data_IF_784318860590
#
_entry.id   IF_784318860590
#
_cell.length_a   1.000
_cell.length_b   1.000
_cell.length_c   1.000
_cell.angle_alpha   90.00
_cell.angle_beta   90.00
_cell.angle_gamma   90.00
#
_symmetry.space_group_name_H-M   'P 1'
#
loop_
_entity.id
_entity.type
_entity.pdbx_description
1 polymer ?
#
# COMPACT_ATOMS: atom_id res chain seq x y z
N UNK A 1 14.43 -40.88 12.79
CA UNK A 1 15.31 -39.97 12.55
C UNK A 1 14.13 -38.99 12.55
N UNK A 2 14.49 -37.33 13.37
CA UNK A 2 14.20 -36.27 13.58
C UNK A 2 15.26 -35.45 12.73
N UNK A 3 15.32 -34.37 11.64
CA UNK A 3 16.23 -33.94 11.02
C UNK A 3 15.90 -32.18 11.42
N UNK A 4 15.16 -31.99 12.58
CA UNK A 4 15.47 -30.46 13.12
C UNK A 4 16.62 -30.08 13.49
N UNK A 5 17.23 -29.41 13.43
CA UNK A 5 18.18 -28.55 13.60
C UNK A 5 18.05 -27.31 14.22
N UNK A 6 17.95 -27.46 15.76
CA UNK A 6 18.26 -25.44 16.16
C UNK A 6 19.50 -25.49 16.16
N UNK A 7 19.47 -24.26 16.01
CA UNK A 7 21.13 -23.25 16.02
C UNK A 7 21.04 -23.01 17.75
N UNK A 8 22.24 -22.98 17.85
CA UNK A 8 22.63 -23.14 19.57
C UNK A 8 23.77 -21.46 19.44
N UNK A 9 23.66 -20.66 20.45
CA UNK A 9 24.23 -19.78 20.52
C UNK A 9 23.96 -18.46 19.60
N UNK A 10 22.69 -18.73 19.52
CA UNK A 10 21.96 -17.27 18.94
C UNK A 10 20.71 -16.56 20.02
N UNK A 11 20.98 -15.20 20.51
CA UNK A 11 19.74 -14.43 20.85
C UNK A 11 18.64 -14.65 20.23
N UNK A 12 17.31 -15.18 20.58
CA UNK A 12 16.16 -14.98 20.58
C UNK A 12 15.03 -14.35 21.09
N UNK A 13 14.31 -13.23 20.14
CA UNK A 13 13.11 -12.40 20.81
C UNK A 13 11.81 -12.76 19.73
N UNK A 14 10.95 -12.42 20.96
CA UNK A 14 9.54 -12.64 20.16
C UNK A 14 9.30 -11.79 19.90
N UNK A 15 8.51 -11.43 18.42
CA UNK A 15 8.31 -10.04 17.90
C UNK A 15 6.53 -10.08 18.29
N UNK A 16 5.81 -11.21 18.13
CA UNK A 16 4.53 -10.95 18.55
C UNK A 16 3.89 -12.43 19.49
N UNK A 17 3.39 -12.57 20.14
CA UNK A 17 2.86 -13.89 20.34
C UNK A 17 1.55 -13.97 21.04
N UNK A 18 0.59 -13.02 20.44
CA UNK A 18 -0.42 -12.59 20.86
C UNK A 18 -1.37 -11.95 19.63
N UNK A 19 -2.75 -11.84 19.37
CA UNK A 19 -3.32 -11.23 18.33
C UNK A 19 -3.04 -11.84 16.45
N UNK A 20 -2.49 -13.05 16.96
CA UNK A 20 -1.98 -14.14 15.39
C UNK A 20 -3.28 -15.38 15.73
N UNK A 21 -4.08 -16.04 15.08
CA UNK A 21 -5.15 -16.67 14.67
C UNK A 21 -3.87 -18.47 13.92
N UNK A 22 -3.69 -17.83 13.22
CA UNK A 22 -3.13 -19.10 12.04
C UNK A 22 -1.91 -18.01 11.18
N UNK A 23 -0.77 -17.75 11.32
CA UNK A 23 0.31 -16.82 10.58
C UNK A 23 0.64 -18.03 9.77
N UNK A 24 1.13 -17.17 8.31
CA UNK A 24 1.49 -18.32 7.21
C UNK A 24 2.63 -17.94 6.45
N UNK A 25 2.61 -16.61 6.49
CA UNK A 25 3.32 -15.84 5.42
C UNK A 25 4.20 -14.69 6.75
N UNK A 26 5.29 -14.45 5.94
CA UNK A 26 5.79 -13.26 6.08
C UNK A 26 7.04 -12.56 5.11
N UNK A 27 7.09 -11.67 5.21
CA UNK A 27 8.44 -10.39 5.04
C UNK A 27 8.64 -9.38 5.36
N UNK A 28 9.99 -9.11 5.30
CA UNK A 28 10.85 -7.98 6.06
C UNK A 28 10.20 -6.78 5.06
N UNK A 29 10.11 -5.29 5.27
CA UNK A 29 10.91 -4.03 4.19
C UNK A 29 10.91 -2.94 4.91
N UNK A 30 12.23 -2.65 4.89
CA UNK A 30 12.61 -1.92 5.71
C UNK A 30 12.51 -2.36 7.71
N UNK A 31 12.35 -1.28 8.32
CA UNK A 31 12.43 -1.68 9.68
C UNK A 31 10.77 -2.22 10.01
N UNK A 32 9.90 -3.10 9.29
CA UNK A 32 8.79 -3.60 9.16
C UNK A 32 8.83 -5.01 9.06
N UNK A 33 8.00 -5.37 9.84
CA UNK A 33 7.90 -6.74 9.73
C UNK A 33 6.46 -7.04 9.27
N UNK A 34 5.87 -7.68 8.28
CA UNK A 34 4.82 -8.21 7.77
C UNK A 34 4.19 -9.36 8.01
N UNK A 35 3.10 -10.10 8.29
CA UNK A 35 2.89 -11.25 8.97
C UNK A 35 1.23 -11.37 8.24
N UNK A 36 1.03 -12.64 7.77
CA UNK A 36 -0.33 -12.80 6.83
C UNK A 36 -0.74 -13.94 7.49
N UNK A 37 -2.07 -13.80 7.88
CA UNK A 37 -2.81 -14.88 9.13
C UNK A 37 -3.61 -14.98 7.98
N UNK A 38 -3.39 -16.57 7.99
CA UNK A 38 -4.93 -17.74 7.38
C UNK A 38 -5.92 -17.60 7.94
N UNK A 39 -6.30 -17.44 8.94
CA UNK A 39 -7.43 -17.96 10.05
C UNK A 39 -8.92 -16.73 9.22
N UNK A 40 -8.65 -15.12 10.36
CA UNK A 40 -8.75 -13.86 9.40
C UNK A 40 -8.75 -13.51 8.50
N UNK A 41 -7.49 -13.38 7.10
CA UNK A 41 -6.75 -12.99 5.99
C UNK A 41 -6.30 -11.46 6.28
N UNK A 42 -6.31 -11.04 7.59
CA UNK A 42 -5.36 -9.93 7.76
C UNK A 42 -4.04 -9.92 7.52
N UNK A 43 -2.86 -8.96 7.15
CA UNK A 43 -2.00 -8.46 6.71
C UNK A 43 -1.53 -7.93 7.93
N UNK A 44 -0.69 -8.36 9.06
CA UNK A 44 -0.50 -7.32 10.24
C UNK A 44 0.80 -6.73 9.78
N UNK A 45 1.00 -5.44 10.75
CA UNK A 45 2.35 -5.23 10.33
C UNK A 45 3.11 -4.86 11.96
N UNK A 46 4.48 -5.21 11.99
CA UNK A 46 4.80 -4.37 13.11
C UNK A 46 5.96 -3.95 12.57
N UNK A 47 6.45 -2.19 13.56
CA UNK A 47 7.61 -1.87 13.56
C UNK A 47 8.87 -2.54 14.38
N UNK A 48 9.82 -2.46 13.74
CA UNK A 48 10.61 -3.35 14.40
C UNK A 48 12.36 -2.96 14.55
N UNK A 49 12.18 -1.86 14.26
CA UNK A 49 13.21 -0.92 14.35
C UNK A 49 13.54 -0.41 16.32
N UNK A 50 12.41 -0.65 16.98
CA UNK A 50 12.42 -0.65 17.98
C UNK A 50 12.42 -2.19 19.01
N UNK A 51 12.77 -1.81 20.45
CA UNK A 51 12.37 -3.24 21.06
C UNK A 51 11.45 -2.13 22.17
N UNK A 52 10.74 -2.44 23.04
CA UNK A 52 9.87 -3.80 22.19
C UNK A 52 9.18 -3.24 21.45
N UNK A 53 8.82 -3.82 20.18
CA UNK A 53 8.16 -4.43 19.04
C UNK A 53 6.85 -4.15 19.27
N UNK A 54 6.32 -2.90 18.13
CA UNK A 54 4.97 -2.47 18.06
C UNK A 54 3.98 -3.08 16.86
N UNK A 55 3.02 -2.93 17.21
CA UNK A 55 1.70 -3.39 15.40
C UNK A 55 1.61 -1.91 15.44
N UNK A 56 1.88 -1.52 14.07
CA UNK A 56 1.51 -0.60 13.39
C UNK A 56 0.05 -0.18 13.22
N UNK A 57 -0.39 -2.18 12.87
CA UNK A 57 -1.73 -1.55 12.03
C UNK A 57 -1.84 -3.11 11.68
N UNK A 58 -3.21 -3.11 10.77
CA UNK A 58 -3.35 -4.15 10.12
C UNK A 58 -4.15 -4.16 8.84
N UNK A 59 -3.82 -5.00 7.61
CA UNK A 59 -4.52 -4.86 6.16
C UNK A 59 -5.87 -5.97 6.21
N UNK A 60 -7.09 -5.62 6.48
CA UNK A 60 -7.95 -6.39 6.20
C UNK A 60 -8.61 -6.77 4.90
N UNK A 61 -8.31 -7.52 4.25
CA UNK A 61 -8.12 -7.92 2.95
C UNK A 61 -9.78 -8.88 2.69
N UNK A 62 -10.51 -9.20 3.28
CA UNK A 62 -11.61 -9.89 3.34
C UNK A 62 -11.59 -11.32 3.37
N UNK A 63 -10.03 -11.83 2.99
CA UNK A 63 -9.85 -13.08 2.39
C UNK A 63 -9.59 -14.27 3.39
N UNK A 64 -10.32 -14.74 4.49
CA UNK A 64 -10.64 -15.18 5.30
C UNK A 64 -10.24 -17.14 4.81
N UNK A 65 -9.79 -17.57 5.52
CA UNK A 65 -9.15 -18.99 5.22
C UNK A 65 -8.51 -19.30 3.62
N UNK A 66 -7.87 -18.37 3.66
CA UNK A 66 -7.35 -17.98 1.99
C UNK A 66 -5.63 -17.83 1.46
N UNK A 67 -5.42 -16.53 2.72
CA UNK A 67 -4.01 -15.82 2.48
C UNK A 67 -2.56 -16.86 2.84
N UNK A 68 -2.06 -17.21 2.08
CA UNK A 68 -0.80 -17.98 2.11
C UNK A 68 0.51 -17.03 2.77
N UNK A 69 1.29 -17.32 1.25
CA UNK A 69 3.09 -16.27 1.23
C UNK A 69 2.57 -15.10 1.14
N UNK A 70 3.15 -14.20 1.43
CA UNK A 70 3.55 -12.84 1.41
C UNK A 70 4.92 -12.23 0.54
N UNK A 71 4.93 -11.74 -0.45
CA UNK A 71 6.31 -10.79 -0.12
C UNK A 71 6.11 -9.07 -0.89
N UNK A 72 6.75 -8.50 -0.61
CA UNK A 72 7.48 -6.69 -0.41
C UNK A 72 8.16 -6.66 -1.98
N UNK A 73 7.58 -5.70 -2.70
CA UNK A 73 8.50 -5.42 -3.83
C UNK A 73 9.54 -4.01 -2.92
N UNK A 74 10.29 -4.32 -4.18
CA UNK A 74 11.41 -3.16 -3.81
C UNK A 74 10.42 -1.83 -3.71
N UNK A 75 9.51 -1.93 -4.43
CA UNK A 75 8.53 -0.17 -4.40
C UNK A 75 7.62 -0.42 -3.46
N UNK A 76 7.23 -0.99 -2.61
CA UNK A 76 6.38 -1.34 -1.37
C UNK A 76 5.03 -2.16 -1.43
N UNK A 77 5.36 -2.42 -3.18
CA UNK A 77 3.95 -3.35 -3.33
C UNK A 77 3.88 -4.81 -2.64
N UNK A 78 2.23 -4.89 -1.90
CA UNK A 78 2.36 -6.48 -1.38
C UNK A 78 1.62 -7.11 -2.18
N UNK A 79 2.20 -8.16 -2.75
CA UNK A 79 1.93 -9.64 -3.15
C UNK A 79 1.98 -10.81 -2.94
N UNK A 80 0.45 -11.35 -2.25
CA UNK A 80 -0.06 -12.43 -1.29
C UNK A 80 -0.52 -13.58 -1.98
N UNK A 81 -0.75 -14.75 -1.73
CA UNK A 81 -1.06 -16.16 -2.41
C UNK A 81 -2.31 -16.55 -1.73
N UNK A 82 -3.47 -17.10 -2.70
CA UNK A 82 -4.87 -17.58 -1.92
C UNK A 82 -4.55 -19.04 -2.22
N UNK A 83 -4.24 -19.70 -1.00
CA UNK A 83 -4.16 -21.19 -1.45
C UNK A 83 -6.16 -22.11 -1.97
N UNK A 84 -7.41 -21.24 -1.56
CA UNK A 84 -8.26 -22.12 -1.99
C UNK A 84 -8.95 -21.79 -3.56
N UNK A 85 -8.86 -20.41 -3.67
CA UNK A 85 -9.07 -19.59 -4.68
C UNK A 85 -8.39 -19.60 -5.61
N UNK A 86 -7.23 -20.28 -5.30
CA UNK A 86 -5.83 -20.33 -6.65
C UNK A 86 -5.60 -19.01 -7.41
N UNK A 87 -5.92 -17.87 -6.25
CA UNK A 87 -5.70 -16.34 -6.89
C UNK A 87 -4.09 -16.10 -6.47
N UNK A 88 -3.51 -14.89 -7.17
CA UNK A 88 -2.34 -14.39 -6.16
C UNK A 88 -2.93 -12.44 -6.46
N UNK A 89 -2.83 -11.95 -5.68
CA UNK A 89 -3.26 -10.62 -5.36
C UNK A 89 -2.14 -9.32 -5.20
N UNK A 90 -2.62 -8.21 -5.67
CA UNK A 90 -1.26 -6.87 -5.36
C UNK A 90 -2.17 -5.84 -4.63
N UNK A 91 -1.37 -5.82 -3.39
CA UNK A 91 -2.18 -4.16 -2.67
C UNK A 91 -0.84 -3.32 -3.07
N UNK A 92 -1.17 -2.54 -4.22
CA UNK A 92 -0.42 -1.29 -4.74
C UNK A 92 -0.61 -0.29 -3.75
N UNK A 93 0.84 0.47 -3.43
CA UNK A 93 0.95 1.23 -2.69
C UNK A 93 1.37 2.38 -3.83
N UNK A 94 -0.10 2.84 -4.12
CA UNK A 94 -0.27 4.10 -5.12
C UNK A 94 0.67 5.11 -4.12
N UNK A 95 1.34 5.79 -4.17
CA UNK A 95 1.63 7.59 -3.14
C UNK A 95 0.36 8.65 -4.89
N UNK A 96 -0.54 8.71 -3.77
CA UNK A 96 -1.21 9.90 -4.51
C UNK A 96 -0.64 10.79 -4.55
N UNK A 97 -0.25 11.38 -6.06
CA UNK A 97 0.54 12.14 -6.34
C UNK A 97 -0.93 13.39 -6.32
N UNK A 98 -0.71 14.26 -5.99
CA UNK A 98 -1.79 15.62 -5.87
C UNK A 98 -1.21 16.45 -7.30
N UNK A 99 -2.05 16.65 -7.99
CA UNK A 99 -1.83 17.21 -9.19
C UNK A 99 -1.17 16.56 -10.46
N UNK A 100 -1.31 14.68 -10.50
CA UNK A 100 -1.21 13.58 -11.20
C UNK A 100 -2.49 13.50 -11.54
N UNK A 101 -3.09 14.17 -12.13
CA UNK A 101 -4.66 14.25 -12.88
C UNK A 101 -4.68 12.33 -13.61
N UNK A 102 -4.37 12.41 -14.43
CA UNK A 102 -4.23 10.66 -15.17
C UNK A 102 -3.67 9.48 -13.88
N UNK A 103 -2.78 9.80 -13.36
CA UNK A 103 -2.24 8.93 -12.02
C UNK A 103 -1.61 7.86 -12.25
N UNK A 104 -0.89 8.41 -13.51
CA UNK A 104 0.34 7.41 -14.45
C UNK A 104 1.74 7.37 -13.52
N UNK A 105 1.59 8.38 -12.52
CA UNK A 105 2.42 8.78 -11.30
C UNK A 105 3.67 10.00 -11.83
N UNK A 106 3.53 10.65 -13.19
CA UNK A 106 4.40 11.73 -13.58
C UNK A 106 3.76 13.04 -13.31
N UNK A 107 4.12 14.08 -13.54
CA UNK A 107 3.43 15.50 -13.58
C UNK A 107 3.90 15.86 -14.70
N UNK A 108 2.83 16.29 -15.43
CA UNK A 108 3.13 16.79 -17.14
C UNK A 108 1.80 17.06 -17.69
N UNK A 109 2.07 17.63 -19.00
CA UNK A 109 1.07 18.61 -19.28
C UNK A 109 0.01 17.97 -19.83
N UNK A 110 -0.10 16.60 -19.46
CA UNK A 110 -1.72 15.54 -20.10
C UNK A 110 -2.06 15.82 -18.88
N UNK A 111 -1.79 16.15 -17.44
CA UNK A 111 -2.44 16.87 -16.51
C UNK A 111 -3.01 18.16 -16.25
N UNK A 112 -2.72 19.20 -16.70
CA UNK A 112 -2.92 19.87 -17.39
C UNK A 112 -3.77 20.33 -17.81
N UNK A 113 -3.72 19.86 -19.34
CA UNK A 113 -5.00 19.67 -19.95
C UNK A 113 -6.24 19.11 -19.42
N UNK A 114 -6.15 17.99 -18.49
CA UNK A 114 -7.37 16.75 -18.36
C UNK A 114 -7.72 17.86 -17.18
N UNK A 115 -7.21 18.30 -15.97
CA UNK A 115 -8.21 19.06 -15.02
C UNK A 115 -8.25 20.72 -15.82
N UNK A 116 -7.59 21.28 -17.10
CA UNK A 116 -8.14 22.10 -17.51
C UNK A 116 -9.82 22.10 -18.62
N UNK A 117 -9.70 20.82 -19.18
CA UNK A 117 -11.21 19.94 -19.53
C UNK A 117 -12.66 19.74 -18.79
N UNK A 118 -11.97 19.18 -17.56
CA UNK A 118 -12.96 19.01 -16.38
C UNK A 118 -13.26 20.64 -16.10
N UNK A 119 -12.45 21.84 -15.83
CA UNK A 119 -13.13 22.86 -15.36
C UNK A 119 -13.62 23.71 -16.58
N UNK A 120 -13.61 23.30 -17.68
CA UNK A 120 -14.25 23.52 -19.20
C UNK A 120 -15.40 23.45 -19.54
N UNK A 121 -15.92 22.05 -18.97
CA UNK A 121 -16.89 20.96 -18.86
C UNK A 121 -17.19 20.35 -19.78
N UNK A 122 -15.73 19.88 -20.57
CA UNK A 122 -15.40 19.52 -21.75
C UNK A 122 -14.70 17.87 -21.49
N UNK A 123 -15.06 17.25 -20.27
CA UNK A 123 -14.81 15.55 -19.69
C UNK A 123 -15.20 15.82 -18.66
N UNK A 124 -15.52 14.31 -18.10
CA UNK A 124 -16.17 14.32 -16.38
C UNK A 124 -14.63 13.60 -15.48
N UNK A 125 -14.38 13.61 -14.79
CA UNK A 125 -13.51 13.03 -14.18
C UNK A 125 -13.95 11.59 -12.88
N UNK A 126 -13.49 10.76 -12.77
CA UNK A 126 -13.97 9.91 -11.92
C UNK A 126 -13.59 9.97 -9.89
N UNK A 127 -14.23 9.86 -9.20
CA UNK A 127 -13.37 10.31 -7.84
C UNK A 127 -11.58 10.54 -7.47
N UNK A 128 -11.12 9.59 -8.05
CA UNK A 128 -9.94 9.47 -7.69
C UNK A 128 -8.89 10.69 -8.81
N UNK A 129 -9.71 11.41 -9.97
CA UNK A 129 -9.01 12.07 -10.61
C UNK A 129 -9.37 13.51 -9.73
N UNK A 130 -10.54 13.50 -9.62
CA UNK A 130 -11.21 14.69 -8.69
C UNK A 130 -10.32 15.10 -7.64
N UNK A 131 -10.27 13.71 -6.71
CA UNK A 131 -9.09 13.87 -5.68
C UNK A 131 -7.81 14.71 -5.67
N UNK A 132 -7.17 13.92 -7.05
CA UNK A 132 -5.89 14.66 -7.61
C UNK A 132 -5.97 15.73 -7.98
N UNK A 133 -7.09 15.95 -8.43
CA UNK A 133 -7.28 17.72 -9.32
C UNK A 133 -7.28 18.55 -8.48
N UNK A 134 -7.74 17.97 -7.08
CA UNK A 134 -7.74 19.67 -5.62
C UNK A 134 -6.61 19.54 -5.67
N UNK A 135 -5.45 20.15 -6.03
CA UNK A 135 -4.50 20.56 -5.50
C UNK A 135 -3.99 21.96 -4.34
N UNK A 136 -4.88 22.53 -4.25
CA UNK A 136 -5.01 23.38 -3.38
C UNK A 136 -6.00 22.61 -2.00
N UNK A 137 -6.32 21.50 -1.86
CA UNK A 137 -7.67 21.47 -0.82
C UNK A 137 -8.64 22.25 -0.53
N UNK A 138 -9.38 23.01 -1.55
CA UNK A 138 -10.04 23.61 -0.86
C UNK A 138 -11.99 23.17 -1.09
N UNK A 139 -11.62 21.94 -2.08
CA UNK A 139 -12.75 20.95 -2.47
C UNK A 139 -13.44 21.26 -3.59
N UNK A 140 -13.51 22.37 -4.48
CA UNK A 140 -13.49 22.97 -5.89
C UNK A 140 -12.52 22.60 -6.65
N UNK A 141 -12.90 21.99 -7.66
CA UNK A 141 -11.63 22.14 -8.98
C UNK A 141 -11.60 23.11 -10.08
N UNK A 142 -11.50 23.59 -9.67
CA UNK A 142 -11.02 24.96 -10.88
C UNK A 142 -9.81 25.43 -11.41
N UNK A 143 -9.76 27.13 -12.01
CA UNK A 143 -8.33 27.59 -12.29
C UNK A 143 -7.55 27.31 -11.75
N UNK A 144 -7.50 27.39 -10.13
CA UNK A 144 -5.96 27.89 -9.87
C UNK A 144 -5.47 26.64 -9.39
N UNK A 145 -6.29 25.23 -9.33
CA UNK A 145 -5.52 23.93 -9.39
C UNK A 145 -5.10 23.66 -10.48
N UNK A 146 -5.89 23.98 -11.84
CA UNK A 146 -4.65 23.63 -13.05
C UNK A 146 -3.53 25.00 -12.77
N UNK A 147 -3.35 26.07 -12.60
CA UNK A 147 -2.47 26.81 -12.16
C UNK A 147 -1.16 25.97 -11.63
N UNK A 148 -1.24 25.38 -10.55
CA UNK A 148 -0.82 24.63 -9.34
C UNK A 148 -0.14 23.18 -9.85
N UNK A 149 -1.17 22.91 -11.08
CA UNK A 149 -0.21 21.51 -11.59
C UNK A 149 0.53 21.99 -12.36
N UNK A 150 0.36 23.49 -13.20
CA UNK A 150 1.59 23.53 -13.97
C UNK A 150 2.86 24.27 -13.41
N UNK A 151 2.57 24.45 -12.38
CA UNK A 151 3.96 24.51 -11.25
C UNK A 151 4.77 23.31 -11.08
N UNK A 152 3.57 22.30 -10.65
CA UNK A 152 4.06 21.21 -10.09
C UNK A 152 4.79 20.56 -11.45
N UNK A 153 4.40 20.79 -12.73
CA UNK A 153 5.07 20.25 -14.10
C UNK A 153 6.40 20.88 -14.86
N UNK A 154 6.33 22.20 -14.29
CA UNK A 154 7.74 22.77 -14.64
C UNK A 154 8.59 23.10 -13.34
N UNK A 155 8.93 22.55 -12.01
CA UNK A 155 9.40 22.73 -11.20
C UNK A 155 10.13 21.31 -10.55
#
# INVERSE_FOLDING_TARGET
MNRYWRMSGTDWNVVADSGLTNPTGLDIYEDRLLVSDYANGDIIVYDISQDPVVELGRIATGLSNEIMGLKVSPEGDIWYVCSNANELYQITVTVILVGDVNGDGLYTIMDVVLCAQYVMGLSEMDEDELYRSDVNYDGDIDVLDVLLIVDLVIN
#
